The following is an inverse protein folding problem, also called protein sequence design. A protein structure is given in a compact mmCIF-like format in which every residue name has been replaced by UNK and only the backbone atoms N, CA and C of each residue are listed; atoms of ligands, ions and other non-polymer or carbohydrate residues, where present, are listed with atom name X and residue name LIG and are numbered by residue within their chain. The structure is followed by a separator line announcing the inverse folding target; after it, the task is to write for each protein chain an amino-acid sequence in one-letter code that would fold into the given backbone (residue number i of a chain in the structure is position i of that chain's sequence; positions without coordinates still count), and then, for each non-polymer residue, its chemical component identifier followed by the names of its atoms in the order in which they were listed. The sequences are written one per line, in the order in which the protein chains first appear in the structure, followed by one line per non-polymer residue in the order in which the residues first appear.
data_IF_638716147927
#
_entry.id   IF_638716147927
#
_cell.length_a   1.000
_cell.length_b   1.000
_cell.length_c   1.000
_cell.angle_alpha   90.00
_cell.angle_beta   90.00
_cell.angle_gamma   90.00
#
_symmetry.space_group_name_H-M   'P 1'
#
loop_
_entity.id
_entity.type
_entity.pdbx_description
1 polymer ?
#
# COMPACT_ATOMS: atom_id res chain seq x y z
N UNK A 1 25.12 -30.81 -42.09
CA UNK A 1 25.56 -30.41 -40.70
C UNK A 1 25.78 -29.02 -40.67
N UNK A 2 24.58 -28.51 -40.43
CA UNK A 2 24.34 -26.84 -40.69
C UNK A 2 23.02 -26.33 -40.00
N UNK A 3 22.08 -27.00 -39.11
CA UNK A 3 20.98 -27.13 -38.91
C UNK A 3 21.18 -27.03 -37.02
N UNK A 4 22.35 -26.54 -36.66
CA UNK A 4 22.27 -26.73 -34.86
C UNK A 4 22.99 -25.63 -34.06
N UNK A 5 23.24 -24.93 -34.66
CA UNK A 5 23.63 -23.27 -33.97
C UNK A 5 22.66 -22.21 -33.66
N UNK A 6 21.28 -22.61 -34.16
CA UNK A 6 20.86 -21.19 -34.25
C UNK A 6 19.88 -21.15 -33.20
N UNK A 7 19.71 -22.38 -32.55
CA UNK A 7 18.81 -22.08 -31.17
C UNK A 7 19.84 -21.36 -29.75
N UNK A 8 21.06 -21.42 -29.93
CA UNK A 8 21.95 -21.27 -28.60
C UNK A 8 22.28 -19.40 -28.23
N UNK A 9 21.49 -18.47 -29.14
CA UNK A 9 21.86 -17.26 -29.29
C UNK A 9 20.14 -16.32 -29.40
N UNK A 10 19.06 -16.89 -28.39
CA UNK A 10 18.11 -16.30 -28.09
C UNK A 10 17.79 -16.52 -25.82
N UNK A 11 18.84 -16.89 -25.52
CA UNK A 11 19.10 -16.89 -24.21
C UNK A 11 20.02 -15.55 -23.44
N UNK A 12 19.41 -14.48 -24.54
CA UNK A 12 19.75 -13.32 -23.65
C UNK A 12 18.95 -12.72 -22.54
N UNK A 13 19.32 -13.43 -21.44
CA UNK A 13 19.25 -13.14 -20.24
C UNK A 13 18.25 -11.56 -20.12
N UNK A 14 16.92 -11.77 -20.07
CA UNK A 14 15.89 -11.15 -19.09
C UNK A 14 16.38 -10.65 -17.76
N UNK A 15 17.50 -10.37 -17.70
CA UNK A 15 17.65 -9.56 -16.13
C UNK A 15 16.72 -8.39 -15.64
N UNK A 16 15.24 -9.53 -15.98
CA UNK A 16 14.13 -8.16 -15.00
C UNK A 16 14.84 -7.52 -14.27
N UNK A 17 14.89 -6.01 -13.89
CA UNK A 17 15.01 -5.83 -12.51
C UNK A 17 14.50 -6.24 -11.28
N UNK A 18 15.77 -7.03 -10.70
CA UNK A 18 15.48 -7.18 -9.13
C UNK A 18 16.17 -6.08 -8.22
N UNK A 19 16.16 -5.04 -8.56
CA UNK A 19 16.83 -3.46 -8.23
C UNK A 19 16.05 -2.57 -6.89
N UNK A 20 14.91 -3.54 -6.58
CA UNK A 20 14.06 -2.71 -5.53
C UNK A 20 13.97 -3.45 -4.46
N UNK A 21 14.61 -4.53 -4.20
CA UNK A 21 14.21 -5.85 -2.97
C UNK A 21 15.04 -5.11 -1.44
N UNK A 22 16.18 -3.86 -1.64
CA UNK A 22 17.29 -3.63 -0.26
C UNK A 22 16.45 -2.23 0.02
N UNK A 23 15.19 -1.69 -0.30
CA UNK A 23 14.43 -0.99 1.00
C UNK A 23 13.31 -1.61 1.85
N UNK A 24 13.76 -3.01 2.34
CA UNK A 24 12.97 -3.40 3.61
C UNK A 24 14.14 -3.98 4.23
N UNK A 25 13.86 -2.65 5.40
CA UNK A 25 14.71 -2.80 6.45
C UNK A 25 13.69 -4.11 7.18
N UNK A 26 14.82 -4.87 8.26
CA UNK A 26 14.02 -5.87 8.95
C UNK A 26 12.80 -5.70 10.02
N UNK A 27 12.95 -3.89 10.51
CA UNK A 27 12.43 -3.65 11.36
C UNK A 27 10.93 -3.22 11.42
N UNK A 28 10.48 -3.82 9.64
CA UNK A 28 9.09 -3.08 8.86
C UNK A 28 8.44 -4.06 9.28
N UNK A 29 6.56 -3.92 10.29
CA UNK A 29 6.39 -4.33 10.73
C UNK A 29 4.82 -4.45 9.56
N UNK A 30 4.34 -5.63 8.87
CA UNK A 30 3.45 -5.67 8.20
C UNK A 30 2.10 -5.42 8.71
N UNK A 31 1.33 -4.06 8.10
CA UNK A 31 -0.23 -3.81 8.15
C UNK A 31 -1.21 -4.22 7.82
N UNK A 32 -1.69 -3.79 8.52
CA UNK A 32 -3.77 -4.41 7.51
C UNK A 32 -4.42 -2.45 8.21
N UNK A 33 -5.38 -2.56 7.15
CA UNK A 33 -6.22 -1.64 7.52
C UNK A 33 -7.04 -2.04 8.39
N UNK A 34 -7.77 -1.50 10.05
CA UNK A 34 -8.54 -1.89 10.78
C UNK A 34 -10.16 -0.80 10.40
N UNK A 35 -10.10 0.22 9.90
CA UNK A 35 -10.98 0.72 9.55
C UNK A 35 -10.73 2.36 9.18
N UNK A 36 -11.59 3.37 9.11
CA UNK A 36 -11.62 4.28 8.56
C UNK A 36 -12.53 5.62 9.47
N UNK A 37 -12.03 6.49 10.00
CA UNK A 37 -12.90 7.96 10.63
C UNK A 37 -13.04 8.72 9.74
N UNK A 38 -14.47 9.04 10.18
CA UNK A 38 -14.74 10.41 8.90
C UNK A 38 -14.58 11.55 9.75
N UNK A 39 -14.20 12.06 9.20
CA UNK A 39 -14.55 13.78 10.28
C UNK A 39 -14.94 15.28 9.07
N UNK A 40 -15.96 14.19 8.05
CA UNK A 40 -16.64 14.80 7.19
C UNK A 40 -16.12 15.79 6.54
N UNK A 41 -16.45 16.88 6.27
CA UNK A 41 -15.71 17.85 4.83
C UNK A 41 -14.53 17.98 5.38
N UNK A 42 -13.84 17.91 6.85
CA UNK A 42 -12.38 18.08 7.04
C UNK A 42 -11.61 16.83 6.42
N UNK A 43 -12.50 15.74 6.12
CA UNK A 43 -11.23 14.61 5.91
C UNK A 43 -11.45 13.38 6.69
N UNK A 44 -10.24 12.70 6.68
CA UNK A 44 -11.01 11.51 7.28
C UNK A 44 -9.64 10.78 7.76
N UNK A 45 -9.48 9.53 8.56
CA UNK A 45 -8.27 9.07 8.87
C UNK A 45 -8.45 7.65 8.71
N UNK A 46 -7.30 6.75 7.87
CA UNK A 46 -7.32 5.65 7.85
C UNK A 46 -6.28 4.91 9.09
N UNK A 47 -6.83 4.10 9.85
CA UNK A 47 -6.59 3.19 11.28
C UNK A 47 -5.87 2.13 10.83
N UNK A 48 -4.51 2.02 10.61
CA UNK A 48 -3.34 0.73 10.58
C UNK A 48 -2.93 -0.16 11.76
N UNK A 49 -3.03 -1.24 11.74
CA UNK A 49 -3.08 -2.10 12.48
C UNK A 49 -2.13 -3.40 12.33
N UNK A 50 -0.87 -2.84 13.14
CA UNK A 50 0.28 -4.47 12.96
C UNK A 50 -0.11 -5.45 13.86
N UNK A 51 0.44 -6.41 13.43
CA UNK A 51 0.11 -7.66 14.35
C UNK A 51 0.06 -7.34 16.18
N UNK A 52 1.72 -6.95 16.44
CA UNK A 52 2.46 -6.80 17.52
C UNK A 52 2.50 -5.12 18.12
N UNK A 53 1.54 -4.43 17.32
CA UNK A 53 2.37 -2.58 17.22
C UNK A 53 0.78 -2.05 18.04
N UNK A 54 0.88 -1.14 18.17
CA UNK A 54 0.33 0.18 18.11
C UNK A 54 -0.55 0.43 17.26
N UNK A 55 -2.34 0.81 16.96
CA UNK A 55 -2.38 1.14 15.65
C UNK A 55 -1.91 2.73 15.73
N UNK A 56 -1.97 2.96 14.25
CA UNK A 56 -1.34 4.06 14.03
C UNK A 56 -2.50 4.54 12.51
N UNK A 57 -3.22 6.01 12.94
CA UNK A 57 -3.60 6.58 11.92
C UNK A 57 -2.77 7.48 10.99
N UNK A 58 -3.39 7.64 9.64
CA UNK A 58 -3.04 8.10 8.50
C UNK A 58 -4.03 9.20 8.11
N UNK A 59 -3.95 10.18 8.06
CA UNK A 59 -4.67 11.73 8.00
C UNK A 59 -5.07 11.45 6.34
N UNK A 60 -6.02 11.57 5.93
CA UNK A 60 -6.33 11.62 4.96
C UNK A 60 -7.61 12.36 4.23
N UNK A 61 -7.78 12.89 2.78
CA UNK A 61 -8.69 14.05 2.60
C UNK A 61 -9.71 13.29 2.33
N UNK A 62 -10.99 14.20 2.29
CA UNK A 62 -12.32 13.44 2.51
C UNK A 62 -12.89 12.69 1.05
N UNK A 63 -12.27 12.88 0.22
CA UNK A 63 -12.42 11.95 -1.03
C UNK A 63 -11.85 10.94 -0.32
N UNK A 64 -10.67 10.76 -0.27
CA UNK A 64 -9.86 9.37 -0.17
C UNK A 64 -10.62 8.39 0.86
N UNK A 65 -10.82 9.43 2.34
CA UNK A 65 -11.81 8.63 3.48
C UNK A 65 -13.06 7.98 2.70
N UNK A 66 -13.82 8.41 2.11
CA UNK A 66 -15.01 8.80 1.04
C UNK A 66 -15.04 6.98 0.48
N UNK A 67 -13.85 7.02 -0.20
CA UNK A 67 -13.82 5.99 -1.66
C UNK A 67 -13.28 4.74 -0.74
N UNK A 68 -12.66 4.85 0.56
CA UNK A 68 -12.02 3.78 1.09
C UNK A 68 -12.92 3.29 2.04
N UNK A 69 -13.84 3.87 2.61
CA UNK A 69 -15.04 3.65 3.26
C UNK A 69 -16.41 3.42 2.00
N UNK A 70 -16.16 3.82 1.21
CA UNK A 70 -17.36 2.48 0.20
C UNK A 70 -16.71 1.15 -0.49
N UNK A 71 -15.51 1.26 -0.55
CA UNK A 71 -14.62 -0.17 -0.68
C UNK A 71 -14.15 -0.88 0.15
N UNK A 72 -14.91 -0.42 1.65
CA UNK A 72 -14.58 -1.70 2.83
C UNK A 72 -16.05 -2.22 3.06
N UNK A 73 -17.03 -1.47 2.30
CA UNK A 73 -18.60 -1.70 2.46
C UNK A 73 -19.22 -3.40 1.64
N UNK A 74 -18.01 -2.98 0.47
CA UNK A 74 -17.98 -4.07 -0.69
C UNK A 74 -19.99 -4.10 -1.28
N UNK A 75 -19.97 -3.07 -1.54
CA UNK A 75 -21.05 -2.07 -2.13
C UNK A 75 -21.27 -1.89 -3.59
N UNK A 76 -21.76 -3.06 -4.35
CA UNK A 76 -21.99 -2.87 -5.77
C UNK A 76 -22.55 -1.28 -6.38
N UNK A 77 -22.25 -0.46 -7.16
CA UNK A 77 -21.98 0.58 -7.69
C UNK A 77 -22.73 0.76 -9.63
N UNK A 78 -23.68 0.93 -9.74
CA UNK A 78 -24.35 1.34 -10.98
C UNK A 78 -23.56 1.53 -12.41
N UNK A 79 -22.86 1.84 -12.12
CA UNK A 79 -21.19 2.85 -12.49
C UNK A 79 -20.32 2.77 -11.93
N UNK A 80 -19.20 2.42 -11.99
CA UNK A 80 -18.00 2.15 -11.76
C UNK A 80 -17.12 3.60 -11.07
N UNK A 81 -16.81 3.28 -9.52
CA UNK A 81 -16.06 4.38 -9.19
C UNK A 81 -15.18 4.50 -9.53
N UNK A 82 -14.23 5.43 -9.33
CA UNK A 82 -12.52 5.98 -9.78
C UNK A 82 -11.85 4.75 -9.33
N UNK A 83 -11.84 4.11 -8.97
CA UNK A 83 -10.94 3.32 -8.21
C UNK A 83 -11.34 1.74 -8.72
N UNK A 84 -12.18 1.16 -8.71
CA UNK A 84 -13.01 0.58 -9.85
C UNK A 84 -12.69 0.72 -11.33
N UNK A 85 -13.30 1.61 -12.21
CA UNK A 85 -12.49 2.12 -13.57
C UNK A 85 -11.26 1.67 -13.41
N UNK A 86 -10.06 2.32 -12.12
CA UNK A 86 -8.81 2.03 -12.51
C UNK A 86 -8.52 0.50 -12.50
N UNK A 87 -8.74 -0.22 -11.98
CA UNK A 87 -8.89 -1.89 -11.89
C UNK A 87 -8.95 -2.14 -13.51
N UNK A 88 -10.23 -1.78 -14.06
CA UNK A 88 -10.64 -1.92 -15.26
C UNK A 88 -9.71 -1.78 -16.32
N UNK A 89 -9.21 -0.47 -16.12
CA UNK A 89 -8.27 0.25 -16.81
C UNK A 89 -6.91 -1.16 -16.72
N UNK A 90 -6.82 -1.32 -15.54
CA UNK A 90 -5.70 -2.10 -15.69
C UNK A 90 -5.55 -3.51 -16.14
N UNK A 91 -6.89 -4.07 -15.89
CA UNK A 91 -6.89 -5.32 -16.51
C UNK A 91 -7.26 -5.78 -18.01
N UNK A 92 -7.39 -4.73 -18.44
CA UNK A 92 -7.80 -4.05 -20.05
C UNK A 92 -6.36 -4.19 -20.66
N UNK A 93 -4.92 -4.04 -20.14
CA UNK A 93 -3.78 -4.07 -20.36
C UNK A 93 -3.37 -5.47 -19.50
N UNK A 94 -4.00 -6.20 -19.57
CA UNK A 94 -3.50 -7.67 -18.86
C UNK A 94 -2.80 -7.24 -17.46
N UNK A 95 -2.77 -6.31 -17.14
CA UNK A 95 -2.54 -5.95 -15.76
C UNK A 95 -3.19 -6.41 -14.42
N UNK A 96 -2.11 -6.03 -13.23
CA UNK A 96 -3.02 -6.60 -12.04
C UNK A 96 -2.59 -5.84 -10.93
N UNK A 97 -2.59 -5.13 -10.25
CA UNK A 97 -2.52 -4.63 -8.89
C UNK A 97 -1.64 -5.80 -7.79
N UNK A 98 -1.04 -6.26 -7.94
CA UNK A 98 -0.16 -6.86 -6.80
C UNK A 98 0.57 -6.74 -5.80
N UNK A 99 0.51 -5.79 -5.38
CA UNK A 99 1.24 -4.91 -4.28
C UNK A 99 0.48 -3.34 -4.42
N UNK A 100 0.04 -2.95 -3.00
CA UNK A 100 -0.15 -1.16 -3.22
C UNK A 100 1.12 -1.19 -2.91
N UNK A 101 2.06 0.41 -3.14
CA UNK A 101 3.17 0.02 -3.51
C UNK A 101 3.62 0.80 -2.00
N UNK A 102 5.04 0.29 -1.94
CA UNK A 102 5.10 -0.35 -0.52
C UNK A 102 4.40 -0.82 0.54
N UNK A 103 4.63 -2.17 1.14
CA UNK A 103 3.71 -2.56 2.45
C UNK A 103 4.02 -1.20 3.56
N UNK A 104 3.41 -1.39 4.15
CA UNK A 104 2.67 0.22 4.86
C UNK A 104 3.66 -0.54 6.08
N UNK A 105 4.56 0.34 6.29
CA UNK A 105 5.51 -0.45 7.58
C UNK A 105 5.48 0.88 8.44
N UNK A 106 5.69 0.16 9.97
CA UNK A 106 5.26 0.96 11.13
C UNK A 106 6.69 0.81 11.49
N UNK A 107 7.31 2.18 11.67
CA UNK A 107 8.77 2.73 12.76
C UNK A 107 8.14 2.96 13.75
N UNK A 108 8.56 2.13 14.74
CA UNK A 108 8.49 2.20 16.23
C UNK A 108 9.17 3.46 17.14
N UNK A 109 8.84 4.15 16.91
CA UNK A 109 9.34 5.39 17.64
C UNK A 109 8.87 5.73 19.28
N UNK A 110 9.57 5.37 19.92
CA UNK A 110 9.61 5.59 21.58
C UNK A 110 9.72 6.99 21.28
N UNK A 111 8.50 7.66 21.79
CA UNK A 111 7.94 9.08 22.12
C UNK A 111 8.54 8.61 23.95
N UNK A 112 9.25 9.24 24.08
CA UNK A 112 9.33 9.92 25.59
C UNK A 112 8.92 11.34 25.96
N UNK A 113 8.37 10.80 27.02
CA UNK A 113 7.00 11.79 27.74
C UNK A 113 8.10 12.98 28.30
N UNK A 114 8.74 14.21 27.82
CA UNK A 114 9.44 15.10 28.72
C UNK A 114 7.68 15.47 29.74
N UNK A 115 8.70 14.94 31.40
CA UNK A 115 7.44 15.86 32.46
C UNK A 115 8.54 16.93 32.20
N UNK A 116 7.12 18.06 32.35
CA UNK A 116 7.91 19.73 32.90
C UNK A 116 8.71 19.32 34.06
N UNK A 117 9.56 19.97 34.13
CA UNK A 117 10.49 19.89 35.37
C UNK A 117 9.29 20.86 36.70
N UNK A 118 8.73 20.81 36.90
CA UNK A 118 8.09 21.22 38.54
C UNK A 118 9.23 22.83 38.83
N UNK A 119 8.97 23.45 38.87
CA UNK A 119 9.66 24.55 39.01
C UNK A 119 9.62 24.92 40.80
N UNK A 120 10.15 24.34 41.69
CA UNK A 120 10.07 24.68 43.12
C UNK A 120 10.49 25.96 43.33
#
# INVERSE_FOLDING_TARGET
MKWLYFVAMSFVFVACSDEQACLVSDDLIPARIAGVIDYGDDGGAVVLRGKDSPPVSIVIGHCEARALRVAMQDEDFPRPLSYDLLEEILENVDGEVTRLGAPIYLKQQVFERETPKSQA
#
